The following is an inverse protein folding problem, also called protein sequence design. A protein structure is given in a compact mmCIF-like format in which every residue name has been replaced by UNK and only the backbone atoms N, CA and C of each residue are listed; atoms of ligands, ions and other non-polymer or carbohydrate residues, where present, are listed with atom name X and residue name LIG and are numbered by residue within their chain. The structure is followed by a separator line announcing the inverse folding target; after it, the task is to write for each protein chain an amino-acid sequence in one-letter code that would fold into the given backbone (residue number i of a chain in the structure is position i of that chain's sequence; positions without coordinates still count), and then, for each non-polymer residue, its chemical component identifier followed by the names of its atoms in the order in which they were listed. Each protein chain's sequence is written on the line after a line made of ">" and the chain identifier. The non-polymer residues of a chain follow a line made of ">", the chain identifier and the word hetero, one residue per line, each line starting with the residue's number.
data_IF_363586843569
#
_entry.id   IF_363586843569
#
_cell.length_a   1.000
_cell.length_b   1.000
_cell.length_c   1.000
_cell.angle_alpha   90.00
_cell.angle_beta   90.00
_cell.angle_gamma   90.00
#
_symmetry.space_group_name_H-M   'P 1'
#
loop_
_entity.id
_entity.type
_entity.pdbx_description
1 polymer ?
#
# COMPACT_ATOMS: atom_id res chain seq x y z
N UNK A 1 -2.67 -13.76 41.82
CA UNK A 1 -2.76 -12.46 40.91
C UNK A 1 -2.67 -12.43 39.45
N UNK A 2 -3.85 -12.31 38.90
CA UNK A 2 -4.36 -12.39 37.87
C UNK A 2 -3.32 -11.27 36.77
N UNK A 3 -2.19 -11.44 36.69
CA UNK A 3 -2.08 -10.83 35.15
C UNK A 3 -2.70 -10.93 34.16
N UNK A 4 -3.63 -9.41 33.68
CA UNK A 4 -4.47 -10.10 32.79
C UNK A 4 -4.38 -10.38 31.40
N UNK A 5 -4.52 -11.37 30.95
CA UNK A 5 -4.47 -11.51 29.28
C UNK A 5 -5.24 -10.55 28.55
N UNK A 6 -3.79 -9.31 28.13
CA UNK A 6 -4.16 -8.48 27.09
C UNK A 6 -5.26 -8.95 26.03
N UNK A 7 -6.68 -9.17 26.03
CA UNK A 7 -7.38 -9.55 24.88
C UNK A 7 -7.04 -8.73 23.83
N UNK A 8 -5.84 -10.11 22.77
CA UNK A 8 -5.56 -9.43 21.22
C UNK A 8 -6.83 -8.39 20.79
N UNK A 9 -6.28 -7.44 20.22
CA UNK A 9 -7.23 -6.18 19.76
C UNK A 9 -8.12 -7.53 18.57
N UNK A 10 -9.43 -7.20 18.85
CA UNK A 10 -9.89 -8.00 17.33
C UNK A 10 -11.00 -6.92 16.53
N UNK A 11 -10.21 -7.65 14.98
CA UNK A 11 -10.48 -6.31 13.70
C UNK A 11 -11.98 -5.90 13.74
N UNK A 12 -12.55 -6.66 14.64
CA UNK A 12 -14.16 -6.52 14.36
C UNK A 12 -14.40 -4.86 15.26
N UNK A 13 -13.63 -4.42 16.18
CA UNK A 13 -13.38 -3.50 17.52
C UNK A 13 -13.69 -2.09 15.91
N UNK A 14 -14.79 -1.46 16.53
CA UNK A 14 -14.87 0.02 15.50
C UNK A 14 -13.42 1.27 15.18
N UNK A 15 -12.57 0.90 16.03
CA UNK A 15 -11.42 1.56 16.33
C UNK A 15 -10.63 0.57 15.05
N UNK A 16 -10.41 -0.44 14.68
CA UNK A 16 -9.64 -0.87 14.01
C UNK A 16 -10.84 -1.12 12.72
N UNK A 17 -12.05 -1.23 12.79
CA UNK A 17 -12.68 -1.64 11.36
C UNK A 17 -13.34 -0.42 10.87
N UNK A 18 -13.27 0.94 11.16
CA UNK A 18 -13.70 1.47 10.36
C UNK A 18 -12.17 2.25 9.60
N UNK A 19 -10.99 2.53 10.22
CA UNK A 19 -9.90 2.69 9.84
C UNK A 19 -9.41 1.95 8.41
N UNK A 20 -9.76 0.75 8.89
CA UNK A 20 -9.61 -0.64 7.87
C UNK A 20 -10.45 -0.62 6.53
N UNK A 21 -11.49 -0.39 6.73
CA UNK A 21 -12.90 -0.18 5.65
C UNK A 21 -12.17 1.20 4.60
N UNK A 22 -12.52 2.39 5.71
CA UNK A 22 -11.92 3.95 4.84
C UNK A 22 -10.77 3.37 3.81
N UNK A 23 -9.94 3.17 4.64
CA UNK A 23 -8.87 2.92 4.00
C UNK A 23 -8.22 1.93 2.58
N UNK A 24 -8.97 0.84 3.03
CA UNK A 24 -9.52 -0.16 2.08
C UNK A 24 -10.74 0.62 0.97
N UNK A 25 -11.23 1.24 1.07
CA UNK A 25 -12.16 1.83 0.06
C UNK A 25 -11.51 3.03 -0.78
N UNK A 26 -10.63 4.31 -0.11
CA UNK A 26 -9.79 5.06 -0.37
C UNK A 26 -9.03 4.17 -1.52
N UNK A 27 -8.16 3.32 -0.92
CA UNK A 27 -6.72 2.77 -1.38
C UNK A 27 -7.52 2.06 -2.86
N UNK A 28 -8.61 1.88 -3.00
CA UNK A 28 -9.30 0.97 -3.92
C UNK A 28 -9.70 1.88 -5.26
N UNK A 29 -9.84 3.25 -4.53
CA UNK A 29 -10.58 4.37 -5.57
C UNK A 29 -9.32 5.15 -6.05
N UNK A 30 -8.23 5.01 -5.36
CA UNK A 30 -6.54 5.70 -6.16
C UNK A 30 -6.50 5.26 -7.11
N UNK A 31 -6.57 3.42 -7.65
CA UNK A 31 -5.77 3.41 -8.75
C UNK A 31 -6.74 3.84 -10.22
N UNK A 32 -7.43 4.29 -9.93
CA UNK A 32 -8.37 5.21 -11.23
C UNK A 32 -7.85 6.26 -11.51
N UNK A 33 -7.72 7.16 -10.56
CA UNK A 33 -7.00 8.49 -10.63
C UNK A 33 -5.61 8.70 -10.91
N UNK A 34 -4.53 7.46 -10.39
CA UNK A 34 -3.24 7.17 -10.75
C UNK A 34 -3.47 6.73 -12.18
N UNK A 35 -4.23 5.93 -12.84
CA UNK A 35 -4.38 5.91 -14.48
C UNK A 35 -4.40 7.33 -15.19
N UNK A 36 -5.24 8.11 -14.48
CA UNK A 36 -5.48 9.33 -15.41
C UNK A 36 -4.68 10.79 -15.50
N UNK A 37 -3.89 10.37 -14.51
CA UNK A 37 -2.84 10.87 -14.08
C UNK A 37 -1.47 10.32 -14.99
N UNK A 38 -1.54 9.30 -15.83
CA UNK A 38 -0.71 8.58 -16.40
C UNK A 38 -0.81 9.11 -17.77
N UNK A 39 -0.35 10.54 -18.33
CA UNK A 39 -0.75 10.94 -19.51
C UNK A 39 0.49 11.43 -20.05
N UNK A 40 0.62 12.69 -19.34
CA UNK A 40 1.45 13.90 -20.15
C UNK A 40 2.29 14.03 -19.12
N UNK A 41 2.07 13.94 -17.62
CA UNK A 41 3.18 14.02 -16.96
C UNK A 41 4.08 12.62 -16.44
N UNK A 42 5.09 12.56 -16.58
CA UNK A 42 5.85 11.98 -15.85
C UNK A 42 5.66 11.43 -14.69
N UNK A 43 5.44 9.87 -14.49
CA UNK A 43 5.24 9.47 -13.59
C UNK A 43 5.72 10.11 -11.87
N UNK A 44 7.20 10.65 -11.91
CA UNK A 44 8.30 11.15 -10.56
C UNK A 44 7.45 12.56 -10.86
N UNK A 45 7.01 13.07 -11.37
CA UNK A 45 6.72 14.50 -11.33
C UNK A 45 5.31 14.49 -10.47
N UNK A 46 4.45 13.43 -11.49
CA UNK A 46 3.20 12.97 -10.67
C UNK A 46 3.14 12.84 -9.13
N UNK A 47 3.95 11.89 -8.83
CA UNK A 47 4.76 11.23 -7.68
C UNK A 47 5.30 12.83 -6.51
N UNK A 48 6.17 13.50 -6.99
CA UNK A 48 6.41 14.64 -6.36
C UNK A 48 5.27 15.63 -6.05
N UNK A 49 4.66 16.00 -6.94
CA UNK A 49 3.12 16.81 -6.61
C UNK A 49 2.29 16.59 -5.51
N UNK A 50 1.84 15.21 -5.65
CA UNK A 50 1.25 14.16 -4.64
C UNK A 50 2.02 14.57 -3.57
N UNK A 51 3.30 14.30 -2.72
CA UNK A 51 3.65 14.36 -1.80
C UNK A 51 3.92 15.74 -1.03
N UNK A 52 4.34 16.36 -2.45
CA UNK A 52 4.07 17.95 -1.57
C UNK A 52 2.74 18.61 -0.97
N UNK A 53 2.11 18.59 -1.67
CA UNK A 53 0.41 18.71 -1.03
C UNK A 53 0.78 18.09 -0.16
N UNK A 54 0.27 16.31 0.09
CA UNK A 54 0.50 15.48 1.48
C UNK A 54 1.67 16.13 2.56
N UNK A 55 2.56 16.47 2.49
CA UNK A 55 3.30 17.10 3.14
C UNK A 55 3.28 18.02 3.88
N UNK A 56 2.45 19.27 3.05
CA UNK A 56 2.28 20.38 3.66
C UNK A 56 1.14 20.08 4.42
N UNK A 57 -0.01 19.42 4.06
CA UNK A 57 -1.40 18.73 4.20
C UNK A 57 -1.30 18.46 5.91
N UNK A 58 0.29 17.30 6.20
CA UNK A 58 0.58 16.48 7.41
C UNK A 58 1.42 17.39 8.35
N UNK A 59 1.89 18.65 7.69
CA UNK A 59 2.37 20.12 8.56
C UNK A 59 0.88 20.79 9.44
N UNK A 60 0.19 20.83 8.18
CA UNK A 60 -1.06 21.84 8.67
C UNK A 60 -1.42 20.91 10.12
N UNK A 61 -1.83 19.67 9.63
CA UNK A 61 -2.50 18.56 10.88
C UNK A 61 -1.35 18.52 12.06
N UNK A 62 -0.17 17.98 11.60
CA UNK A 62 1.31 18.65 13.56
C UNK A 62 0.61 19.68 14.07
N UNK A 63 0.62 21.42 13.47
CA UNK A 63 0.37 22.35 13.64
C UNK A 63 -0.90 22.55 14.27
N UNK A 64 -1.90 21.89 13.74
CA UNK A 64 -3.20 21.94 14.34
C UNK A 64 -3.61 21.03 15.72
N UNK A 65 -2.93 19.54 15.45
CA UNK A 65 -2.68 18.85 16.95
C UNK A 65 -2.12 19.09 17.84
N UNK A 66 -1.35 20.66 17.44
CA UNK A 66 -0.29 21.23 18.80
C UNK A 66 0.66 20.19 19.23
N UNK A 67 1.35 19.10 18.13
CA UNK A 67 1.74 18.37 17.94
C UNK A 67 3.53 18.99 17.70
N UNK A 68 4.64 18.39 18.38
CA UNK A 68 6.01 18.45 18.36
C UNK A 68 6.47 18.50 16.69
N UNK A 69 7.04 19.32 15.75
CA UNK A 69 7.64 19.66 14.84
C UNK A 69 8.99 19.33 14.60
N UNK A 70 9.51 19.06 15.90
CA UNK A 70 11.33 18.52 15.85
C UNK A 70 10.84 16.89 16.33
N UNK A 71 11.78 16.18 15.29
CA UNK A 71 12.43 14.98 15.80
C UNK A 71 13.73 15.21 16.17
N UNK A 72 14.18 14.06 17.08
CA UNK A 72 15.55 13.62 17.16
C UNK A 72 16.04 13.27 15.68
N UNK A 73 17.48 13.12 15.95
CA UNK A 73 18.78 12.78 14.87
C UNK A 73 17.45 10.77 14.59
N UNK A 74 17.34 10.35 15.22
CA UNK A 74 16.88 9.24 15.35
C UNK A 74 15.33 9.15 14.22
N UNK A 75 14.34 10.06 15.05
CA UNK A 75 13.15 10.20 14.10
C UNK A 75 13.49 10.79 12.69
N UNK A 76 14.63 11.38 12.45
CA UNK A 76 14.32 12.34 11.11
C UNK A 76 14.96 11.16 10.27
N UNK A 77 15.88 10.56 10.85
CA UNK A 77 16.34 8.93 10.43
C UNK A 77 15.13 8.10 9.76
N UNK A 78 14.58 7.84 10.58
CA UNK A 78 13.00 7.23 10.40
C UNK A 78 12.42 7.75 9.20
N UNK A 79 12.00 9.04 9.56
CA UNK A 79 11.08 9.88 8.69
C UNK A 79 11.88 9.86 7.05
N UNK A 80 13.14 9.82 6.34
CA UNK A 80 13.70 9.59 5.61
C UNK A 80 13.48 8.08 5.11
N UNK A 81 14.07 7.04 5.94
CA UNK A 81 13.85 5.62 4.99
C UNK A 81 12.49 5.40 5.04
N UNK A 82 11.41 6.21 5.90
CA UNK A 82 10.17 6.20 5.62
C UNK A 82 9.62 6.92 4.51
N UNK A 83 10.18 7.60 3.93
CA UNK A 83 10.04 8.69 3.02
C UNK A 83 10.89 7.85 1.50
N UNK A 84 12.14 7.54 1.78
CA UNK A 84 12.81 6.65 0.48
C UNK A 84 12.26 5.65 0.03
N UNK A 85 11.30 4.58 1.12
CA UNK A 85 10.75 3.43 0.54
C UNK A 85 9.53 3.11 0.44
N UNK A 86 8.31 4.06 0.99
CA UNK A 86 7.32 4.22 1.36
C UNK A 86 6.73 5.52 0.05
N UNK A 87 7.45 6.28 0.11
CA UNK A 87 7.00 7.65 -0.71
C UNK A 87 7.83 8.04 -2.26
N UNK A 88 8.76 7.32 -1.98
CA UNK A 88 9.83 7.38 -3.42
C UNK A 88 9.59 6.02 -4.37
N UNK A 89 10.00 5.25 -3.58
CA UNK A 89 10.30 3.98 -4.46
C UNK A 89 8.93 2.94 -4.43
N UNK A 90 8.49 2.82 -3.55
CA UNK A 90 6.65 2.40 -3.89
C UNK A 90 5.73 3.05 -4.83
N UNK A 91 5.73 4.43 -4.91
CA UNK A 91 5.09 5.06 -5.74
C UNK A 91 5.76 5.15 -6.79
N UNK A 92 6.78 5.59 -6.93
CA UNK A 92 7.37 5.19 -8.32
C UNK A 92 7.19 4.11 -9.25
N UNK A 93 7.37 3.08 -8.23
CA UNK A 93 7.37 1.27 -9.10
C UNK A 93 5.86 0.86 -9.20
N UNK A 94 5.01 2.01 -8.81
CA UNK A 94 3.55 1.49 -8.60
C UNK A 94 3.09 2.49 -10.40
N UNK A 95 3.29 3.96 -10.28
CA UNK A 95 2.65 4.50 -11.36
C UNK A 95 3.17 3.95 -12.67
N UNK A 96 4.85 3.84 -12.33
CA UNK A 96 5.66 2.90 -13.65
C UNK A 96 5.29 1.24 -14.31
N UNK A 97 4.75 0.91 -12.83
CA UNK A 97 4.11 -0.73 -13.50
C UNK A 97 2.74 -0.24 -14.20
N UNK A 98 1.90 0.61 -13.99
CA UNK A 98 0.84 1.37 -14.27
C UNK A 98 1.08 1.50 -16.01
N UNK A 99 1.58 2.18 -16.33
CA UNK A 99 2.55 2.53 -18.04
C UNK A 99 2.46 1.04 -18.78
N UNK A 100 2.80 -0.42 -18.11
CA UNK A 100 2.87 -1.21 -18.43
C UNK A 100 1.66 -2.76 -18.64
N UNK A 101 0.67 -2.43 -17.54
CA UNK A 101 -0.13 -3.16 -17.43
C UNK A 101 -1.38 -2.52 -16.42
N UNK A 102 -2.48 -3.03 -16.75
CA UNK A 102 -3.91 -2.54 -15.90
C UNK A 102 -4.20 -2.26 -14.13
N UNK A 103 -4.38 -0.65 -14.27
CA UNK A 103 -4.69 -0.47 -12.68
C UNK A 103 -5.12 -1.41 -11.50
N UNK A 104 -6.19 -2.27 -12.10
CA UNK A 104 -7.26 -3.38 -11.48
C UNK A 104 -5.73 -4.56 -11.31
N UNK A 105 -4.69 -5.12 -12.45
CA UNK A 105 -4.02 -5.98 -11.78
C UNK A 105 -2.81 -5.84 -11.15
N UNK A 106 -2.56 -4.45 -11.24
CA UNK A 106 -1.50 -3.94 -10.21
C UNK A 106 -2.17 -3.90 -8.79
N UNK A 107 -3.08 -3.53 -8.59
CA UNK A 107 -4.49 -3.56 -7.07
C UNK A 107 -4.15 -4.92 -6.52
N UNK A 108 -4.10 -6.09 -7.44
CA UNK A 108 -4.36 -7.42 -7.13
C UNK A 108 -3.32 -7.79 -6.89
N UNK A 109 -2.28 -7.38 -7.37
CA UNK A 109 -0.71 -7.39 -6.81
C UNK A 109 -0.57 -6.99 -5.07
N UNK A 110 -0.98 -5.57 -5.47
CA UNK A 110 -0.72 -5.51 -3.81
C UNK A 110 -1.22 -5.73 -3.19
N UNK A 111 -2.81 -7.00 -3.43
CA UNK A 111 -3.15 -7.76 -2.76
C UNK A 111 -2.04 -8.70 -1.79
N UNK A 112 -0.72 -8.98 -2.34
CA UNK A 112 -0.24 -10.16 -1.83
C UNK A 112 0.91 -9.49 -0.64
N UNK A 113 0.72 -8.22 -0.91
CA UNK A 113 1.59 -7.15 -0.11
C UNK A 113 1.59 -8.05 1.46
N UNK A 114 0.43 -8.85 2.03
CA UNK A 114 0.53 -9.17 3.58
C UNK A 114 2.01 -10.38 3.37
N UNK A 115 2.34 -11.39 1.85
CA UNK A 115 3.22 -12.16 2.19
C UNK A 115 4.50 -11.26 2.16
N UNK A 116 5.37 -10.60 1.42
CA UNK A 116 6.17 -10.50 1.96
C UNK A 116 6.06 -9.14 3.33
N UNK A 117 5.13 -8.63 3.90
CA UNK A 117 4.64 -8.16 5.17
C UNK A 117 5.38 -9.71 6.31
N UNK A 118 4.63 -10.29 5.98
CA UNK A 118 4.85 -12.09 6.35
C UNK A 118 6.22 -12.36 6.64
N UNK A 119 6.56 -11.98 5.41
CA UNK A 119 8.28 -13.07 5.38
C UNK A 119 9.21 -12.07 6.24
N UNK A 120 9.00 -10.67 5.76
CA UNK A 120 10.52 -9.82 6.99
C UNK A 120 9.42 -9.82 8.42
N UNK A 121 8.43 -10.02 8.53
CA UNK A 121 8.44 -9.50 9.85
C UNK A 121 8.32 -10.99 10.45
N UNK A 122 8.31 -11.98 9.65
CA UNK A 122 9.18 -13.36 10.30
C UNK A 122 10.83 -13.17 10.18
N UNK A 123 11.48 -12.77 9.61
CA UNK A 123 12.83 -12.21 9.33
C UNK A 123 13.63 -10.87 10.68
N UNK A 124 12.40 -9.87 10.56
CA UNK A 124 13.09 -8.34 11.80
C UNK A 124 12.46 -8.78 13.07
N UNK A 125 11.23 -9.19 13.20
CA UNK A 125 10.39 -9.55 14.39
C UNK A 125 10.31 -10.61 14.92
N UNK A 126 10.52 -11.77 14.01
CA UNK A 126 10.81 -13.29 14.71
C UNK A 126 9.42 -14.06 14.50
N UNK A 127 8.20 -13.43 13.85
CA UNK A 127 7.07 -13.82 13.94
C UNK A 127 6.80 -15.49 13.56
N UNK A 128 6.20 -16.05 13.65
CA UNK A 128 5.75 -17.73 12.99
C UNK A 128 5.11 -16.94 11.77
N UNK A 129 5.64 -18.06 10.93
CA UNK A 129 4.40 -18.38 9.65
C UNK A 129 3.84 -19.43 9.37
N UNK A 130 2.44 -19.91 9.54
CA UNK A 130 2.03 -21.02 9.63
C UNK A 130 1.65 -21.67 8.32
N UNK A 131 1.81 -22.99 8.19
CA UNK A 131 1.57 -23.59 6.39
C UNK A 131 0.29 -23.44 6.34
N UNK A 132 -0.36 -23.18 6.74
CA UNK A 132 -2.25 -23.07 6.15
C UNK A 132 -1.79 -21.12 5.47
N UNK A 133 -0.92 -20.39 6.17
CA UNK A 133 -0.78 -18.83 5.56
C UNK A 133 -0.05 -19.13 3.97
N UNK A 134 0.70 -20.21 4.20
CA UNK A 134 1.64 -20.64 3.01
C UNK A 134 1.09 -20.81 1.67
N UNK A 135 -0.25 -21.94 2.87
CA UNK A 135 -0.69 -22.88 1.42
C UNK A 135 -2.14 -21.76 1.09
N UNK A 136 -2.74 -20.58 1.67
CA UNK A 136 -3.78 -20.25 1.39
C UNK A 136 -2.80 -18.68 0.52
N UNK A 137 -1.45 -18.36 0.45
CA UNK A 137 -1.00 -17.42 -0.09
C UNK A 137 -0.40 -18.20 -1.46
N UNK A 138 -0.11 -19.53 -1.54
CA UNK A 138 0.00 -20.40 -3.03
C UNK A 138 -1.42 -20.30 -4.24
N UNK A 139 -2.64 -20.55 -3.19
CA UNK A 139 -3.90 -20.48 -3.89
C UNK A 139 -4.02 -18.71 -4.05
N UNK A 140 -3.46 -17.96 -3.47
CA UNK A 140 -3.93 -16.61 -3.94
C UNK A 140 -3.14 -16.21 -4.84
N UNK A 141 -1.62 -16.64 -5.33
CA UNK A 141 -0.84 -16.56 -6.70
C UNK A 141 -1.39 -16.96 -7.63
N UNK A 142 -1.70 -18.24 -7.29
CA UNK A 142 -2.33 -18.94 -9.00
C UNK A 142 -3.67 -18.44 -9.32
N UNK A 143 -4.56 -17.61 -8.36
CA UNK A 143 -5.68 -16.77 -8.73
C UNK A 143 -5.09 -15.48 -9.95
N UNK A 144 -4.12 -14.70 -9.37
CA UNK A 144 -3.16 -13.71 -9.95
C UNK A 144 -2.37 -14.27 -11.03
N UNK A 145 -1.81 -15.48 -11.24
CA UNK A 145 -1.33 -15.72 -12.28
C UNK A 145 -2.12 -16.10 -13.46
N UNK A 146 -3.92 -16.69 -13.17
CA UNK A 146 -4.79 -16.51 -14.02
C UNK A 146 -4.84 -15.18 -14.93
N UNK A 147 -5.28 -14.12 -13.78
CA UNK A 147 -5.27 -12.65 -14.07
C UNK A 147 -4.39 -12.14 -14.66
N UNK A 148 -3.34 -12.55 -14.44
CA UNK A 148 -1.78 -12.29 -15.55
C UNK A 148 -2.34 -13.02 -17.12
N UNK A 149 -2.55 -13.84 -17.04
CA UNK A 149 -2.56 -15.05 -18.30
C UNK A 149 -3.77 -14.01 -18.91
N UNK A 150 -4.74 -13.61 -18.32
CA UNK A 150 -5.82 -12.72 -18.82
C UNK A 150 -5.47 -11.98 -20.01
N UNK A 151 -4.55 -10.52 -18.96
CA UNK A 151 -4.13 -9.87 -19.34
C UNK A 151 -3.31 -9.61 -20.93
N UNK A 152 -2.40 -10.85 -20.63
CA UNK A 152 -1.56 -11.34 -21.81
C UNK A 152 -2.23 -11.38 -23.15
N UNK A 153 -3.40 -12.44 -23.01
CA UNK A 153 -3.75 -12.33 -24.08
C UNK A 153 -5.38 -11.64 -24.48
N UNK A 154 -5.63 -10.27 -23.58
CA UNK A 154 -6.69 -9.23 -23.94
C UNK A 154 -5.90 -8.22 -24.74
N UNK A 155 -4.63 -7.93 -24.04
CA UNK A 155 -4.35 -6.41 -24.12
C UNK A 155 -3.50 -6.94 -25.39
N UNK A 156 -3.16 -5.65 -26.04
CA UNK A 156 -2.00 -5.43 -27.04
C UNK A 156 -0.95 -5.19 -26.39
N UNK A 157 -0.18 -5.91 -25.01
CA UNK A 157 0.84 -6.17 -24.48
C UNK A 157 1.65 -6.84 -24.96
N UNK A 158 3.06 -6.58 -24.64
CA UNK A 158 3.72 -7.49 -25.10
C UNK A 158 3.81 -8.31 -23.74
N UNK A 159 4.28 -9.80 -23.76
CA UNK A 159 4.89 -10.42 -22.43
C UNK A 159 5.96 -9.95 -22.06
N UNK A 160 6.73 -9.17 -22.70
CA UNK A 160 8.02 -8.80 -22.03
C UNK A 160 6.97 -7.46 -20.70
N UNK A 161 6.46 -6.44 -21.68
CA UNK A 161 6.03 -5.26 -20.75
C UNK A 161 5.28 -6.06 -19.96
N UNK A 162 5.06 -6.76 -19.89
CA UNK A 162 3.48 -7.32 -19.24
C UNK A 162 4.38 -7.74 -17.67
N UNK A 163 5.74 -8.54 -17.94
CA UNK A 163 6.85 -9.14 -16.90
C UNK A 163 7.67 -7.74 -16.12
N UNK A 164 7.49 -6.59 -16.87
CA UNK A 164 8.21 -5.82 -16.41
C UNK A 164 7.51 -4.76 -15.77
N UNK A 165 5.88 -4.79 -15.60
CA UNK A 165 4.54 -4.35 -15.25
C UNK A 165 4.83 -4.98 -13.14
N UNK A 166 4.93 -6.29 -13.78
CA UNK A 166 4.46 -7.60 -12.82
C UNK A 166 6.33 -6.85 -11.89
N UNK A 167 7.21 -6.91 -12.52
CA UNK A 167 8.39 -6.34 -11.87
C UNK A 167 8.75 -5.66 -10.85
N UNK A 168 8.20 -4.12 -11.52
CA UNK A 168 7.89 -3.03 -10.97
C UNK A 168 6.82 -2.81 -9.41
N UNK A 169 5.55 -3.52 -9.83
CA UNK A 169 4.82 -4.22 -8.96
C UNK A 169 5.12 -4.80 -7.74
N UNK A 170 6.13 -5.47 -8.05
CA UNK A 170 6.35 -6.66 -6.97
C UNK A 170 7.87 -5.40 -6.43
N UNK A 171 8.81 -4.70 -7.36
CA UNK A 171 9.59 -4.12 -6.30
C UNK A 171 8.70 -2.78 -5.14
N UNK A 172 7.49 -2.13 -6.05
CA UNK A 172 6.96 -1.42 -5.05
C UNK A 172 6.38 -2.30 -4.06
N UNK A 173 5.59 -3.58 -3.96
CA UNK A 173 5.05 -3.73 -2.54
C UNK A 173 6.31 -4.93 -1.35
N UNK A 174 7.41 -4.63 -2.15
CA UNK A 174 8.81 -5.12 -1.26
C UNK A 174 9.10 -3.99 -0.61
N UNK A 175 9.08 -2.38 -1.63
CA UNK A 175 9.30 -1.38 -0.93
C UNK A 175 8.26 -0.77 0.43
N UNK A 176 6.97 -1.24 0.20
CA UNK A 176 6.04 -0.82 1.19
C UNK A 176 5.72 -2.03 2.80
N UNK A 177 6.45 -3.27 1.99
CA UNK A 177 6.88 -3.49 3.33
C UNK A 177 7.68 -3.55 3.75
N UNK A 178 8.99 -2.76 3.87
CA UNK A 178 10.06 -2.53 4.68
C UNK A 178 9.25 -1.63 5.93
N UNK A 179 8.51 -0.40 4.79
CA UNK A 179 8.24 0.84 5.45
C UNK A 179 7.11 0.09 6.78
N UNK A 180 6.39 -0.66 5.99
CA UNK A 180 5.27 -1.28 7.15
C UNK A 180 5.69 -2.26 8.55
N UNK A 181 6.71 -3.25 7.99
CA UNK A 181 7.65 -3.69 9.34
C UNK A 181 8.73 -2.70 9.96
N UNK A 182 8.65 -1.51 9.81
CA UNK A 182 9.55 -0.78 10.33
C UNK A 182 8.65 -0.33 11.22
N UNK A 183 7.49 0.24 11.13
CA UNK A 183 6.11 0.85 11.99
C UNK A 183 6.22 -0.07 13.22
N UNK A 184 6.52 -1.63 13.04
CA UNK A 184 6.23 -1.89 14.63
C UNK A 184 7.66 -2.47 15.18
N UNK A 185 8.46 -1.46 14.85
CA UNK A 185 9.81 -1.30 16.22
C UNK A 185 9.55 -0.54 17.25
N UNK A 186 9.82 -0.74 18.44
CA UNK A 186 9.47 -0.13 19.64
C UNK A 186 9.76 1.23 19.66
N UNK A 187 11.13 1.99 19.06
CA UNK A 187 11.73 2.85 18.82
C UNK A 187 10.38 3.88 18.13
N UNK A 188 10.49 3.13 16.97
CA UNK A 188 9.06 4.38 15.78
C UNK A 188 8.22 4.47 16.58
N UNK A 189 7.58 3.27 17.47
CA UNK A 189 6.30 3.61 18.02
C UNK A 189 6.41 4.79 19.32
N UNK A 190 7.12 5.34 19.66
CA UNK A 190 7.64 6.06 20.25
C UNK A 190 7.28 7.64 19.71
N UNK A 191 7.26 7.79 18.51
CA UNK A 191 7.11 9.43 17.98
C UNK A 191 5.70 9.45 17.47
N UNK A 192 5.49 10.97 17.57
CA UNK A 192 3.92 10.96 16.82
C UNK A 192 4.34 10.25 15.31
N UNK A 193 3.30 9.37 15.36
CA UNK A 193 2.92 9.16 13.55
C UNK A 193 2.81 10.18 12.69
N UNK A 194 1.84 11.04 13.32
CA UNK A 194 1.60 12.41 12.13
C UNK A 194 2.61 12.90 11.91
N UNK A 195 3.67 13.54 12.85
CA UNK A 195 4.90 14.32 12.70
C UNK A 195 6.02 12.81 11.78
N UNK A 196 5.93 12.16 12.09
CA UNK A 196 6.86 11.27 11.30
C UNK A 196 6.81 11.00 10.05
N UNK A 197 5.22 11.08 9.70
CA UNK A 197 4.79 11.20 8.08
C UNK A 197 4.62 12.12 7.68
N UNK A 198 4.34 13.11 8.11
CA UNK A 198 4.83 14.79 7.57
C UNK A 198 6.18 15.07 7.03
N UNK A 199 6.95 14.87 8.38
CA UNK A 199 8.67 14.51 7.37
C UNK A 199 9.31 13.60 6.46
N UNK A 200 8.66 12.50 6.54
CA UNK A 200 8.81 11.41 5.56
C UNK A 200 8.15 11.46 4.29
N UNK A 201 6.56 12.25 3.85
CA UNK A 201 6.55 13.07 2.63
C UNK A 201 7.17 13.67 2.43
N UNK A 202 7.42 14.58 3.26
CA UNK A 202 8.65 15.78 2.68
C UNK A 202 9.82 15.69 2.12
N UNK A 203 10.64 14.15 2.59
CA UNK A 203 11.62 13.55 2.49
C UNK A 203 11.65 13.18 1.15
N UNK A 204 10.45 12.14 1.10
CA UNK A 204 9.65 11.61 0.10
C UNK A 204 9.86 12.75 -1.50
N UNK A 205 8.79 13.81 -1.20
CA UNK A 205 8.60 14.72 -2.01
C UNK A 205 10.32 15.30 -2.34
N UNK A 206 11.00 15.67 -1.90
CA UNK A 206 11.84 16.20 -2.47
C UNK A 206 13.33 15.25 -3.23
N UNK A 207 12.63 13.55 -2.86
CA UNK A 207 13.62 12.69 -3.01
C UNK A 207 13.40 12.79 -4.60
N UNK A 208 11.72 12.56 -4.88
CA UNK A 208 11.19 12.85 -6.03
C UNK A 208 11.75 13.50 -6.82
N UNK A 209 11.40 14.71 -6.43
CA UNK A 209 12.30 15.97 -7.38
C UNK A 209 13.26 16.03 -7.80
N UNK A 210 14.60 15.76 -6.75
CA UNK A 210 15.32 15.61 -7.50
C UNK A 210 15.85 14.35 -8.26
N UNK A 211 15.20 12.81 -8.06
CA UNK A 211 15.29 11.84 -9.02
C UNK A 211 14.50 12.26 -10.63
N UNK A 212 13.51 13.07 -10.71
CA UNK A 212 12.37 13.36 -11.65
C UNK A 212 13.50 14.54 -12.32
N UNK A 213 13.93 15.66 -11.88
CA UNK A 213 14.93 16.54 -12.83
C UNK A 213 16.22 15.16 -13.42
N UNK A 214 16.52 14.80 -12.50
CA UNK A 214 17.50 14.44 -12.83
C UNK A 214 17.32 13.22 -14.40
N UNK A 215 16.56 12.58 -14.09
CA UNK A 215 15.90 11.61 -15.00
C UNK A 215 15.14 11.97 -16.45
N UNK A 216 14.34 13.22 -15.55
CA UNK A 216 12.96 13.66 -16.95
C UNK A 216 13.98 14.94 -17.54
N UNK A 217 14.27 15.96 -16.37
CA UNK A 217 14.67 17.58 -16.33
C UNK A 217 13.39 18.13 -15.74
N UNK A 218 13.37 19.70 -16.19
CA UNK A 218 12.52 20.12 -15.82
C UNK A 218 11.20 19.97 -15.32
N UNK A 219 10.02 20.52 -14.61
CA UNK A 219 8.93 20.63 -14.15
C UNK A 219 7.89 20.29 -15.40
N UNK A 220 7.51 18.93 -15.53
CA UNK A 220 6.28 18.69 -16.86
C UNK A 220 4.69 19.46 -15.95
N UNK A 221 3.70 19.85 -16.11
CA UNK A 221 2.56 20.31 -15.60
C UNK A 221 1.65 20.23 -16.69
N UNK A 222 0.85 19.61 -16.24
CA UNK A 222 -0.76 19.48 -17.17
C UNK A 222 -1.69 20.73 -16.45
N UNK A 223 -2.46 20.92 -17.96
CA UNK A 223 -2.93 22.46 -17.75
C UNK A 223 -4.68 21.52 -17.17
N UNK A 224 -4.86 20.31 -17.30
CA UNK A 224 -6.75 20.21 -17.07
C UNK A 224 -6.83 19.93 -15.57
N UNK A 225 -7.82 20.70 -15.33
CA UNK A 225 -8.20 20.83 -13.71
C UNK A 225 -8.62 19.83 -13.30
N UNK A 226 -8.78 18.30 -13.94
CA UNK A 226 -8.59 17.17 -13.56
C UNK A 226 -7.86 16.34 -12.82
N UNK A 227 -6.23 17.14 -13.72
CA UNK A 227 -5.34 16.03 -13.31
C UNK A 227 -5.30 16.70 -12.04
N UNK A 228 -5.00 18.06 -11.50
CA UNK A 228 -4.88 18.82 -10.26
C UNK A 228 -5.33 18.56 -9.29
N UNK A 229 -7.35 17.80 -9.82
CA UNK A 229 -7.98 17.49 -8.44
C UNK A 229 -7.72 16.31 -8.19
N UNK A 230 -6.95 15.48 -8.99
CA UNK A 230 -6.50 14.37 -8.78
C UNK A 230 -5.78 14.05 -7.76
N UNK A 231 -4.58 15.18 -8.09
CA UNK A 231 -3.28 14.99 -7.59
C UNK A 231 -3.74 15.81 -6.04
N UNK A 232 -4.65 16.54 -5.55
CA UNK A 232 -5.33 17.07 -4.22
C UNK A 232 -5.73 15.89 -4.03
N UNK A 233 -6.78 15.32 -4.49
CA UNK A 233 -7.20 14.04 -4.26
C UNK A 233 -6.75 12.96 -3.60
N UNK A 234 -5.23 12.67 -4.36
CA UNK A 234 -4.46 11.61 -3.45
C UNK A 234 -3.61 11.88 -3.22
N UNK A 235 -3.26 13.48 -2.78
CA UNK A 235 -2.61 13.51 -1.82
C UNK A 235 -3.25 14.16 -0.51
N UNK A 236 -4.35 14.38 -0.32
CA UNK A 236 -5.26 14.84 1.09
C UNK A 236 -5.64 13.71 1.31
N UNK A 237 -6.58 13.06 0.47
CA UNK A 237 -7.56 11.87 0.53
C UNK A 237 -6.65 10.73 0.80
N UNK A 238 -5.96 10.47 -0.36
CA UNK A 238 -5.77 9.05 -0.75
C UNK A 238 -3.88 9.26 0.27
N UNK A 239 -3.41 10.09 0.61
CA UNK A 239 -2.44 9.79 1.67
C UNK A 239 -2.55 10.53 2.53
N UNK A 240 -2.93 12.08 2.73
CA UNK A 240 -2.99 12.55 4.67
C UNK A 240 -4.22 11.87 5.36
N UNK A 241 -5.01 11.26 4.78
CA UNK A 241 -6.11 10.48 5.66
C UNK A 241 -5.89 9.21 5.58
N UNK A 242 -5.40 8.17 4.66
CA UNK A 242 -5.24 6.90 4.93
C UNK A 242 -4.06 6.66 5.28
N UNK A 243 -2.70 7.31 5.18
CA UNK A 243 -1.37 6.27 6.02
C UNK A 243 -1.28 6.76 7.36
N UNK A 244 -1.72 7.70 8.13
CA UNK A 244 -1.99 7.86 9.56
C UNK A 244 -2.49 7.06 10.25
N UNK A 245 -4.01 6.57 9.10
CA UNK A 245 -5.35 5.90 9.96
C UNK A 245 -4.37 4.46 9.68
N UNK A 246 -3.82 3.75 8.36
CA UNK A 246 -3.06 2.52 8.30
C UNK A 246 -2.05 2.21 9.00
N UNK A 247 -0.92 3.14 9.22
CA UNK A 247 0.19 3.02 10.20
C UNK A 247 -0.82 3.30 11.69
N UNK A 248 -1.31 3.67 11.63
CA UNK A 248 -1.72 3.53 13.44
C UNK A 248 -2.33 2.06 13.69
N UNK A 249 -2.89 1.60 12.58
CA UNK A 249 -3.41 0.12 13.07
C UNK A 249 -2.20 -0.73 12.51
N UNK A 250 -1.39 -0.42 11.75
CA UNK A 250 0.35 -1.53 12.15
C UNK A 250 0.90 -1.04 13.26
N UNK A 251 0.51 -0.15 14.08
CA UNK A 251 1.08 -0.14 15.42
C UNK A 251 0.48 -0.81 16.35
N UNK A 252 -0.93 -0.91 15.91
CA UNK A 252 -1.99 -1.33 17.12
C UNK A 252 -2.10 -3.13 16.93
N UNK A 253 -1.95 -3.29 15.93
CA UNK A 253 -2.66 -4.67 15.41
C UNK A 253 -1.40 -5.84 15.02
N UNK A 254 -0.12 -4.65 14.07
CA UNK A 254 0.70 -5.35 13.46
C UNK A 254 0.60 -5.07 11.91
N UNK A 255 2.06 -5.41 11.09
CA UNK A 255 2.13 -5.33 9.93
C UNK A 255 1.18 -6.65 8.93
N UNK A 256 0.91 -7.78 9.66
CA UNK A 256 0.59 -8.79 9.48
C UNK A 256 -0.86 -8.89 9.14
N UNK A 257 -1.84 -8.23 10.26
CA UNK A 257 -2.92 -8.17 10.42
C UNK A 257 -3.21 -6.74 9.47
N UNK A 258 -2.76 -5.68 9.63
CA UNK A 258 -2.94 -4.52 8.67
C UNK A 258 -3.23 -4.95 7.26
N UNK A 259 -2.19 -5.42 6.92
CA UNK A 259 -2.28 -5.70 5.24
C UNK A 259 -3.59 -6.35 4.96
N UNK A 260 -4.42 -7.02 5.75
CA UNK A 260 -6.06 -7.51 5.44
C UNK A 260 -6.86 -6.76 4.86
N UNK A 261 -6.48 -5.19 5.23
CA UNK A 261 -7.00 -4.13 4.57
C UNK A 261 -6.78 -4.31 2.49
N UNK A 262 -5.61 -4.57 2.43
CA UNK A 262 -5.35 -5.08 1.17
C UNK A 262 -5.94 -5.81 0.45
N UNK A 263 -6.94 -6.84 1.29
CA UNK A 263 -7.55 -8.05 0.29
C UNK A 263 -9.02 -6.83 -0.06
N UNK A 264 -9.42 -6.16 0.76
CA UNK A 264 -10.39 -5.41 0.01
C UNK A 264 -10.11 -4.58 -1.06
N UNK A 265 -9.15 -3.90 -1.42
CA UNK A 265 -8.43 -2.67 -2.10
C UNK A 265 -8.63 -3.81 -3.25
N UNK A 266 -8.23 -5.07 -4.05
CA UNK A 266 -8.63 -4.98 -5.64
C UNK A 266 -10.18 -5.21 -6.22
N UNK A 267 -11.16 -5.73 -5.05
CA UNK A 267 -12.59 -5.73 -5.07
C UNK A 267 -12.70 -4.37 -5.69
N UNK A 268 -12.19 -3.78 -4.72
CA UNK A 268 -12.64 -1.91 -4.93
C UNK A 268 -11.85 -1.40 -6.42
N UNK A 269 -10.86 -1.86 -6.49
CA UNK A 269 -10.10 -1.39 -7.85
C UNK A 269 -10.87 -1.73 -9.35
N UNK A 270 -10.95 -3.39 -9.06
CA UNK A 270 -12.08 -4.17 -10.33
C UNK A 270 -13.30 -3.47 -10.61
N UNK A 271 -14.18 -3.36 -9.43
CA UNK A 271 -15.40 -2.81 -9.77
C UNK A 271 -15.45 -0.93 -10.33
N UNK A 272 -14.36 -0.34 -9.97
CA UNK A 272 -14.13 0.68 -10.31
C UNK A 272 -13.43 0.62 -11.75
N UNK A 273 -12.57 -0.03 -11.93
CA UNK A 273 -12.01 -0.78 -13.22
C UNK A 273 -13.10 -0.88 -14.49
N UNK A 274 -14.11 -1.75 -13.85
CA UNK A 274 -15.20 -2.08 -14.54
C UNK A 274 -16.40 -1.11 -15.20
N UNK A 275 -16.13 -0.44 -14.28
CA UNK A 275 -17.16 0.34 -14.35
C UNK A 275 -16.41 1.81 -15.12
N UNK A 276 -15.83 2.41 -14.97
CA UNK A 276 -14.90 3.54 -15.67
C UNK A 276 -13.64 3.28 -16.94
N UNK A 277 -13.26 1.83 -16.67
CA UNK A 277 -12.11 1.61 -17.68
C UNK A 277 -12.78 0.44 -18.70
N UNK A 278 -13.88 0.34 -19.12
CA UNK A 278 -15.00 -0.64 -19.91
C UNK A 278 -14.12 -2.06 -20.21
N UNK A 279 -13.42 -2.45 -18.36
CA UNK A 279 -12.95 -3.61 -18.06
C UNK A 279 -13.94 -4.80 -17.96
N UNK A 280 -14.15 -5.92 -19.52
CA UNK A 280 -14.75 -6.85 -19.80
C UNK A 280 -14.67 -7.90 -19.07
N UNK A 281 -15.34 -8.48 -18.11
CA UNK A 281 -14.65 -9.61 -17.63
C UNK A 281 -15.36 -10.91 -18.15
N UNK A 282 -14.50 -12.10 -18.70
CA UNK A 282 -14.15 -12.78 -19.28
C UNK A 282 -14.21 -14.09 -18.16
N UNK A 283 -14.74 -15.26 -18.26
CA UNK A 283 -14.33 -16.43 -17.03
C UNK A 283 -12.78 -16.80 -16.43
N UNK A 284 -11.92 -16.17 -16.84
CA UNK A 284 -10.54 -16.22 -16.67
C UNK A 284 -10.57 -15.80 -15.40
N UNK A 285 -10.44 -13.93 -15.94
CA UNK A 285 -10.37 -13.19 -14.77
C UNK A 285 -11.23 -13.72 -13.52
N UNK A 286 -12.39 -14.02 -13.60
CA UNK A 286 -13.39 -14.03 -12.26
C UNK A 286 -13.11 -15.03 -11.58
N UNK A 287 -12.56 -16.36 -12.35
CA UNK A 287 -11.94 -17.10 -11.88
C UNK A 287 -10.75 -16.72 -10.89
N UNK A 288 -9.84 -16.22 -11.58
CA UNK A 288 -8.65 -15.81 -10.90
C UNK A 288 -9.16 -15.04 -9.93
N UNK A 289 -9.54 -13.76 -9.67
CA UNK A 289 -10.07 -13.22 -8.97
C UNK A 289 -10.61 -13.22 -7.65
N UNK A 290 -11.60 -14.69 -7.85
CA UNK A 290 -11.97 -15.58 -6.72
C UNK A 290 -11.24 -16.58 -6.05
N UNK A 291 -10.31 -17.22 -6.72
CA UNK A 291 -9.19 -18.13 -6.33
C UNK A 291 -8.26 -17.24 -5.73
N UNK A 292 -7.87 -15.61 -6.04
CA UNK A 292 -6.79 -14.52 -5.58
C UNK A 292 -7.62 -14.22 -3.99
N UNK A 293 -9.12 -14.08 -4.03
CA UNK A 293 -9.83 -13.65 -3.61
C UNK A 293 -10.06 -15.11 -2.01
N UNK A 294 -9.86 -15.96 -1.95
CA UNK A 294 -9.99 -17.84 -1.45
C UNK A 294 -8.94 -17.61 -0.86
N UNK A 295 -8.36 -17.47 -1.76
CA UNK A 295 -6.53 -18.10 -0.84
C UNK A 295 -6.36 -17.17 -0.01
N UNK A 296 -6.57 -15.33 -0.37
CA UNK A 296 -6.30 -15.05 0.93
C UNK A 296 -6.91 -15.14 1.92
N UNK A 297 -8.18 -15.25 2.42
CA UNK A 297 -9.23 -15.36 3.25
C UNK A 297 -9.04 -16.76 3.84
N UNK A 298 -7.84 -17.61 2.83
CA UNK A 298 -7.33 -18.92 3.70
C UNK A 298 -6.08 -18.41 4.83
N UNK A 299 -5.15 -18.10 4.21
CA UNK A 299 -3.91 -17.29 4.50
C UNK A 299 -4.43 -16.89 5.38
N UNK A 300 -5.43 -15.55 5.78
CA UNK A 300 -5.68 -14.66 7.13
C UNK A 300 -6.05 -15.89 7.94
N UNK A 301 -7.41 -16.59 7.90
CA UNK A 301 -7.43 -17.73 8.80
C UNK A 301 -6.64 -18.11 9.72
N UNK A 302 -5.70 -18.79 8.61
CA UNK A 302 -4.27 -19.63 9.08
C UNK A 302 -3.66 -19.13 10.45
N UNK A 303 -3.37 -17.63 10.66
CA UNK A 303 -2.73 -16.60 10.98
C UNK A 303 -3.43 -16.40 12.38
N UNK A 304 -4.43 -16.81 12.87
CA UNK A 304 -4.32 -16.80 14.60
C UNK A 304 -4.39 -17.89 15.19
N UNK A 305 -3.42 -17.52 16.44
CA UNK A 305 -2.42 -18.54 17.08
C UNK A 305 -3.16 -19.62 17.92
N UNK A 306 -3.31 -20.41 17.51
CA UNK A 306 -3.36 -21.62 18.68
C UNK A 306 -2.99 -21.51 19.84
N UNK A 307 -3.60 -21.02 20.63
CA UNK A 307 -3.24 -20.60 22.21
C UNK A 307 -3.11 -22.49 22.76
N UNK A 308 -1.82 -22.55 23.03
CA UNK A 308 -1.61 -24.05 23.56
C UNK A 308 -2.52 -24.20 24.65
N UNK A 309 -3.15 -24.88 24.68
CA UNK A 309 -4.29 -25.65 25.63
C UNK A 309 -3.04 -26.16 26.45
N UNK A 310 -2.90 -24.94 28.02
CA UNK A 310 -1.89 -26.01 28.72
C UNK A 310 -2.93 -27.06 29.73
N UNK A 311 -2.56 -28.10 29.26
CA UNK A 311 -3.53 -29.32 29.96
C UNK A 311 -3.07 -29.44 31.40
N UNK A 312 -4.28 -29.19 31.90
CA UNK A 312 -4.50 -29.12 33.75
C UNK A 312 -3.56 -30.45 33.98
#
# INVERSE_FOLDING_TARGET
>A
MNAGEESEPSLLAPRILIPFLLVSLIWGSTWLVIKDQISEVPPGWSVSYRFLIAAAAMFVLVAYKRLSFRLDRTGYLFALILGLFQFTFNFNFVYNAELFITSGLVAVLFALLMVPNAIMGRVFLGHKISGAFLGGSAIAAVGIALLFWHEYRSSPASLEQVLIGAALAFGGIMSASIANVMQAGQRLKSYPIITVLAWAMLFGALINIVLSWVTVGPPVYETRAAYWGGIVYLGVIGSVVTFPLYFAMIREIGPGKAAYSSVLVPVVAMILSTIFEDYVWTWLPAVGAVLAMAGLLVALRARKPKTPRIAA
#
